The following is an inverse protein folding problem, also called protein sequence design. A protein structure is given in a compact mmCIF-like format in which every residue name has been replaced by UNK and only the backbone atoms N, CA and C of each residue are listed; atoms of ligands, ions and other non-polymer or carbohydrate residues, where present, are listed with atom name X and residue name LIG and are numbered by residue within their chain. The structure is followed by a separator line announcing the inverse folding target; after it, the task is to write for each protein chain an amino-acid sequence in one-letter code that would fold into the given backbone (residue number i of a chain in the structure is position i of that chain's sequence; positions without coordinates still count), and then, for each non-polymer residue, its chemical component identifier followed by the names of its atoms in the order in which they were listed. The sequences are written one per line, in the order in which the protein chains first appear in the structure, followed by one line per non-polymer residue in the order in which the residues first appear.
data_IF_127121964691
#
_entry.id   IF_127121964691
#
_cell.length_a   1.000
_cell.length_b   1.000
_cell.length_c   1.000
_cell.angle_alpha   90.00
_cell.angle_beta   90.00
_cell.angle_gamma   90.00
#
_symmetry.space_group_name_H-M   'P 1'
#
loop_
_entity.id
_entity.type
_entity.pdbx_description
1 polymer ?
#
# COMPACT_ATOMS: atom_id res chain seq x y z
N UNK A 1 -19.47 -32.81 -17.59
CA UNK A 1 -18.15 -33.20 -16.91
C UNK A 1 -18.20 -32.52 -15.43
N UNK A 2 -18.43 -33.07 -14.53
CA UNK A 2 -18.64 -32.34 -12.84
C UNK A 2 -17.17 -31.99 -12.60
N UNK A 3 -17.36 -30.30 -12.20
CA UNK A 3 -16.09 -29.59 -11.43
C UNK A 3 -15.09 -30.46 -10.17
N UNK A 4 -14.42 -31.25 -10.36
CA UNK A 4 -14.42 -30.82 -8.76
C UNK A 4 -13.68 -29.91 -8.58
N UNK A 5 -14.04 -29.49 -6.73
CA UNK A 5 -13.60 -28.23 -6.02
C UNK A 5 -12.10 -28.46 -5.60
N UNK A 6 -11.44 -27.93 -5.96
CA UNK A 6 -10.02 -27.85 -5.56
C UNK A 6 -10.39 -27.47 -4.20
N UNK A 7 -9.45 -28.43 -3.26
CA UNK A 7 -9.62 -28.11 -1.91
C UNK A 7 -8.52 -26.89 -1.45
N UNK A 8 -9.40 -25.99 -1.60
CA UNK A 8 -8.36 -24.91 -0.93
C UNK A 8 -7.83 -24.92 0.79
N UNK A 9 -7.01 -25.27 1.59
CA UNK A 9 -6.87 -25.35 2.82
C UNK A 9 -7.34 -24.27 3.67
N UNK A 10 -8.05 -24.62 4.49
CA UNK A 10 -9.41 -24.03 5.23
C UNK A 10 -7.95 -23.07 6.39
N UNK A 11 -7.07 -22.21 6.45
CA UNK A 11 -6.63 -21.09 7.05
C UNK A 11 -7.41 -20.55 7.72
N UNK A 12 -7.81 -21.61 9.30
CA UNK A 12 -8.59 -20.59 9.97
C UNK A 12 -7.73 -20.09 11.10
N UNK A 13 -7.60 -19.08 10.50
CA UNK A 13 -6.31 -17.74 11.16
C UNK A 13 -7.13 -17.02 12.38
N UNK A 14 -7.10 -17.73 13.37
CA UNK A 14 -7.48 -17.09 14.69
C UNK A 14 -7.21 -15.84 14.67
N UNK A 15 -8.12 -14.94 14.62
CA UNK A 15 -8.25 -13.56 14.88
C UNK A 15 -7.32 -13.07 16.07
N UNK A 16 -5.96 -13.12 16.04
CA UNK A 16 -5.50 -12.25 17.22
C UNK A 16 -6.41 -11.04 17.90
N UNK A 17 -6.43 -11.14 19.06
CA UNK A 17 -6.99 -9.57 19.29
C UNK A 17 -5.81 -8.31 18.90
N UNK A 18 -6.14 -7.10 18.07
CA UNK A 18 -5.36 -6.23 18.01
C UNK A 18 -5.52 -4.83 18.17
N UNK A 19 -4.70 -4.08 19.21
CA UNK A 19 -5.36 -2.41 19.49
C UNK A 19 -5.98 -2.39 18.53
N UNK A 20 -6.79 -1.50 18.86
CA UNK A 20 -8.19 -0.55 17.95
C UNK A 20 -7.77 0.87 18.32
N UNK A 21 -7.69 1.45 17.29
CA UNK A 21 -6.69 2.99 17.12
C UNK A 21 -7.85 3.60 17.52
N UNK A 22 -8.11 4.86 18.28
CA UNK A 22 -8.76 5.98 18.60
C UNK A 22 -8.38 6.88 17.80
N UNK A 23 -9.26 7.81 17.03
CA UNK A 23 -8.80 9.03 16.82
C UNK A 23 -9.21 10.07 17.32
N UNK A 24 -7.70 10.95 17.96
CA UNK A 24 -7.91 12.32 17.74
C UNK A 24 -8.55 13.40 17.86
N UNK A 25 -9.43 14.45 18.05
CA UNK A 25 -10.07 15.37 16.95
C UNK A 25 -8.52 16.40 17.42
N UNK A 26 -8.58 17.25 16.60
CA UNK A 26 -7.87 18.30 16.20
C UNK A 26 -7.17 19.57 17.25
N UNK A 27 -7.89 19.29 18.04
CA UNK A 27 -7.36 20.23 19.39
C UNK A 27 -6.37 19.48 20.04
N UNK A 28 -6.52 18.24 20.03
CA UNK A 28 -5.39 17.80 20.86
C UNK A 28 -3.68 17.14 20.23
N UNK A 29 -3.79 17.81 18.72
CA UNK A 29 -2.84 17.70 17.86
C UNK A 29 -1.40 17.90 18.66
N UNK A 30 0.29 17.56 17.88
CA UNK A 30 1.19 17.74 18.28
C UNK A 30 1.67 17.94 16.88
N UNK A 31 2.49 18.73 16.27
CA UNK A 31 3.10 18.39 14.83
C UNK A 31 4.46 17.68 15.34
N UNK A 32 5.11 17.20 14.06
CA UNK A 32 6.11 16.78 14.05
C UNK A 32 7.06 17.80 14.21
N UNK A 33 8.56 17.81 14.56
CA UNK A 33 10.24 18.00 14.67
C UNK A 33 10.21 18.23 13.25
N UNK A 34 10.57 16.81 12.28
CA UNK A 34 10.95 16.51 10.58
C UNK A 34 9.74 17.01 9.59
N UNK A 35 10.36 17.24 8.58
CA UNK A 35 8.76 17.12 7.91
C UNK A 35 7.99 15.76 7.41
N UNK A 36 7.11 15.71 7.28
CA UNK A 36 6.20 15.05 6.89
C UNK A 36 5.54 14.85 5.59
N UNK A 37 6.35 13.36 4.82
CA UNK A 37 6.03 13.21 3.49
C UNK A 37 4.59 12.08 3.24
N UNK A 38 3.69 12.50 2.67
CA UNK A 38 2.66 11.81 2.58
C UNK A 38 2.71 10.80 1.14
N UNK A 39 3.41 9.98 0.91
CA UNK A 39 3.02 9.03 0.08
C UNK A 39 1.96 8.31 -0.29
N UNK A 40 1.38 8.29 -1.72
CA UNK A 40 0.38 7.62 -2.55
C UNK A 40 0.89 6.37 -2.60
N UNK A 41 -0.05 5.14 -2.63
CA UNK A 41 0.38 3.87 -2.74
C UNK A 41 -0.55 3.53 -4.25
N UNK A 42 -0.91 2.31 -4.42
CA UNK A 42 -1.38 2.00 -6.27
C UNK A 42 -2.78 2.97 -6.42
N UNK A 43 -2.95 3.47 -7.50
CA UNK A 43 -4.07 4.22 -8.61
C UNK A 43 -3.76 5.19 -7.88
N UNK A 44 -3.07 5.84 -6.45
CA UNK A 44 -2.74 7.33 -6.54
C UNK A 44 -2.82 8.04 -8.02
N UNK A 45 -2.80 9.36 -7.09
CA UNK A 45 -2.44 10.38 -8.21
C UNK A 45 -1.95 11.68 -7.06
N UNK A 46 -1.66 12.80 -8.00
CA UNK A 46 -1.29 13.74 -7.36
C UNK A 46 -2.58 14.91 -7.62
N UNK A 47 -2.77 15.57 -8.39
CA UNK A 47 -3.67 16.15 -9.44
C UNK A 47 -4.86 15.74 -10.21
N UNK A 48 -5.46 15.57 -10.56
CA UNK A 48 -6.05 15.42 -11.56
C UNK A 48 -7.43 16.58 -12.12
N UNK A 49 -6.78 17.29 -13.04
CA UNK A 49 -7.42 18.60 -13.62
C UNK A 49 -6.73 19.33 -14.32
N UNK A 50 -7.02 20.30 -15.35
CA UNK A 50 -5.88 20.98 -16.64
C UNK A 50 -5.55 21.98 -15.77
N UNK A 51 -3.99 21.83 -16.22
CA UNK A 51 -3.10 22.78 -15.40
C UNK A 51 -3.72 24.32 -15.53
N UNK A 52 -4.31 24.93 -16.37
CA UNK A 52 -4.54 26.04 -17.12
C UNK A 52 -5.74 26.24 -15.98
N UNK A 53 -6.55 25.67 -15.46
CA UNK A 53 -7.82 25.97 -14.48
C UNK A 53 -7.95 25.04 -12.98
N UNK A 54 -6.86 25.96 -12.52
CA UNK A 54 -6.53 25.28 -10.74
C UNK A 54 -7.64 25.49 -9.73
N UNK A 55 -9.08 25.82 -10.11
CA UNK A 55 -9.92 25.53 -9.80
C UNK A 55 -10.95 23.83 -9.83
N UNK A 56 -10.06 23.31 -11.00
CA UNK A 56 -10.59 21.99 -11.05
C UNK A 56 -9.62 21.03 -10.80
N UNK A 57 -8.81 21.29 -10.22
CA UNK A 57 -7.75 20.71 -9.82
C UNK A 57 -8.09 19.45 -8.54
N UNK A 58 -8.47 18.24 -8.75
CA UNK A 58 -8.52 17.57 -7.93
C UNK A 58 -7.48 17.00 -7.20
N UNK A 59 -6.77 17.57 -6.21
CA UNK A 59 -5.53 17.18 -5.01
C UNK A 59 -5.65 15.82 -4.63
N UNK A 60 -5.17 15.01 -4.41
CA UNK A 60 -5.47 14.01 -3.81
C UNK A 60 -5.52 14.49 -2.38
N UNK A 61 -4.13 13.97 -1.56
CA UNK A 61 -4.30 14.53 -0.14
C UNK A 61 -4.76 15.56 0.62
N UNK A 62 -5.91 16.51 -0.57
CA UNK A 62 -6.73 17.35 0.07
C UNK A 62 -7.10 17.49 0.86
N UNK A 63 -7.18 19.08 1.94
CA UNK A 63 -7.46 18.75 3.42
C UNK A 63 -6.90 17.85 4.66
N UNK A 64 -5.97 16.85 3.91
CA UNK A 64 -5.16 16.31 4.77
C UNK A 64 -3.65 17.31 4.95
N UNK A 65 -3.35 17.75 4.12
CA UNK A 65 -2.15 18.58 3.74
C UNK A 65 -2.60 19.82 4.43
N UNK A 66 -3.75 20.09 3.92
CA UNK A 66 -4.32 21.64 4.32
C UNK A 66 -3.97 21.92 6.09
N UNK A 67 -3.98 20.62 6.31
CA UNK A 67 -4.83 20.50 7.85
C UNK A 67 -3.83 20.32 8.65
N UNK A 68 -2.81 19.39 7.90
CA UNK A 68 -1.29 19.11 9.07
C UNK A 68 -0.38 20.56 8.62
N UNK A 69 -0.46 21.13 8.03
CA UNK A 69 0.08 22.58 7.52
C UNK A 69 -0.27 23.60 8.79
N UNK A 70 -1.96 23.96 8.51
CA UNK A 70 -2.33 24.96 9.36
C UNK A 70 -1.78 24.66 11.34
N UNK A 71 -1.75 23.48 11.25
CA UNK A 71 -1.65 22.79 12.77
C UNK A 71 0.19 22.69 13.08
N UNK A 72 0.84 23.35 12.05
CA UNK A 72 2.42 23.64 12.31
C UNK A 72 3.55 22.56 11.70
N UNK A 73 3.01 21.42 10.70
CA UNK A 73 3.96 20.67 10.41
C UNK A 73 4.16 21.09 8.82
N UNK A 74 5.20 21.11 8.27
CA UNK A 74 6.27 21.32 7.12
C UNK A 74 5.60 19.76 6.47
N UNK A 75 4.74 19.71 5.51
CA UNK A 75 4.58 19.06 4.67
C UNK A 75 4.46 18.94 3.18
N UNK A 76 4.64 17.41 2.46
CA UNK A 76 4.72 17.62 1.25
C UNK A 76 4.10 16.09 0.77
N UNK A 77 3.70 16.13 -0.56
CA UNK A 77 2.91 15.62 -1.09
C UNK A 77 2.96 14.75 -2.49
N UNK A 78 2.97 13.46 -2.66
CA UNK A 78 3.60 13.10 -3.94
C UNK A 78 3.00 12.78 -5.15
N UNK A 79 3.44 12.68 -5.95
CA UNK A 79 3.28 12.37 -7.52
C UNK A 79 4.28 11.61 -8.61
N UNK A 80 3.71 10.72 -8.98
CA UNK A 80 4.24 9.87 -9.36
C UNK A 80 3.26 8.29 -10.38
N UNK A 81 3.96 7.64 -10.38
CA UNK A 81 3.39 6.33 -12.16
C UNK A 81 2.33 5.37 -10.98
N UNK A 82 1.03 6.03 -11.61
CA UNK A 82 -0.01 4.62 -10.44
C UNK A 82 0.04 3.45 -10.61
N UNK A 83 0.67 2.62 -11.94
CA UNK A 83 0.47 1.46 -12.24
C UNK A 83 2.28 0.96 -12.44
N UNK A 84 3.21 1.46 -12.01
CA UNK A 84 4.59 0.93 -11.95
C UNK A 84 5.22 0.02 -10.95
N UNK A 85 6.66 -0.46 -11.41
CA UNK A 85 6.95 -1.36 -10.62
C UNK A 85 7.45 -0.84 -9.33
N UNK A 86 7.80 -1.49 -7.90
CA UNK A 86 8.29 -0.79 -6.78
C UNK A 86 9.34 -0.04 -7.14
N UNK A 87 11.02 -0.98 -7.80
CA UNK A 87 11.96 0.09 -7.76
C UNK A 87 11.70 1.10 -8.71
N UNK A 88 11.23 1.39 -10.11
CA UNK A 88 11.06 2.33 -11.05
C UNK A 88 10.13 3.59 -10.16
N UNK A 89 9.59 3.60 -8.92
CA UNK A 89 8.25 4.02 -7.93
C UNK A 89 9.40 4.34 -6.87
N UNK A 90 10.36 3.76 -6.40
CA UNK A 90 11.54 4.09 -5.12
C UNK A 90 13.01 5.10 -6.12
N UNK A 91 13.20 4.44 -7.11
CA UNK A 91 14.18 4.81 -8.06
C UNK A 91 13.40 6.79 -8.51
N UNK A 92 12.17 7.07 -8.83
CA UNK A 92 11.54 7.93 -8.63
C UNK A 92 11.48 9.18 -7.45
N UNK A 93 11.23 8.51 -6.78
CA UNK A 93 11.03 8.63 -5.46
C UNK A 93 12.21 9.28 -4.70
N UNK A 94 13.65 8.40 -4.96
CA UNK A 94 14.94 9.25 -4.65
C UNK A 94 15.20 10.26 -5.26
N UNK A 95 15.67 9.97 -6.73
CA UNK A 95 15.44 10.99 -8.27
C UNK A 95 14.88 12.65 -7.48
N UNK A 96 13.28 12.39 -7.10
CA UNK A 96 12.55 13.38 -6.16
C UNK A 96 13.21 13.95 -4.81
N UNK A 97 13.92 13.28 -4.12
CA UNK A 97 14.32 13.47 -2.86
C UNK A 97 15.64 14.28 -3.10
N UNK A 98 16.42 13.68 -3.66
CA UNK A 98 18.04 14.33 -4.13
C UNK A 98 17.51 15.74 -4.67
N UNK A 99 16.23 15.87 -5.54
CA UNK A 99 15.60 17.22 -6.20
C UNK A 99 15.33 18.66 -5.40
N UNK A 100 14.87 18.05 -4.41
CA UNK A 100 13.82 18.91 -3.49
C UNK A 100 13.89 18.77 -2.57
N UNK A 101 15.14 18.18 -1.50
CA UNK A 101 16.03 16.99 -0.82
C UNK A 101 14.79 16.66 0.09
N UNK A 102 13.67 16.20 -0.54
CA UNK A 102 12.21 15.46 0.36
C UNK A 102 11.67 14.85 -0.86
N UNK A 103 11.07 13.66 -0.45
CA UNK A 103 9.92 13.19 -0.90
C UNK A 103 9.63 11.76 -2.43
N UNK A 104 9.16 11.01 -2.98
CA UNK A 104 7.60 11.35 -3.18
C UNK A 104 7.02 9.89 -3.63
N UNK A 105 7.21 8.71 -2.94
CA UNK A 105 6.61 7.16 -3.35
C UNK A 105 6.24 6.34 -1.79
N UNK A 106 5.11 5.55 -2.34
CA UNK A 106 4.83 4.51 -1.25
C UNK A 106 5.29 3.48 -0.02
N UNK A 107 4.23 3.19 0.42
CA UNK A 107 4.67 2.15 1.67
C UNK A 107 5.99 1.57 1.24
N UNK A 108 5.38 0.41 0.44
CA UNK A 108 6.76 -0.58 -0.06
C UNK A 108 7.33 0.27 -0.56
N UNK A 109 7.48 1.03 -1.19
CA UNK A 109 8.56 2.25 -2.27
C UNK A 109 9.51 2.98 -1.25
N UNK A 110 9.47 2.96 0.13
CA UNK A 110 9.51 3.61 0.88
C UNK A 110 10.51 2.40 1.82
N UNK A 111 10.36 1.50 1.76
CA UNK A 111 11.64 0.25 2.03
C UNK A 111 12.58 -0.28 0.93
N UNK A 112 12.06 0.12 -0.29
CA UNK A 112 12.72 -0.25 -1.07
C UNK A 112 13.76 0.72 -1.15
N UNK A 113 13.60 1.67 -0.92
CA UNK A 113 14.22 2.99 -1.06
C UNK A 113 15.47 3.38 0.45
N UNK A 114 14.55 2.95 1.17
CA UNK A 114 15.43 3.34 2.88
C UNK A 114 16.83 1.67 2.48
N UNK A 115 16.38 0.43 2.29
CA UNK A 115 17.33 -0.42 1.88
C UNK A 115 18.24 -0.45 0.83
N UNK A 116 17.52 -0.23 -0.36
CA UNK A 116 18.65 -0.65 -1.91
C UNK A 116 18.99 0.73 -2.15
N UNK A 117 18.86 2.23 -1.97
CA UNK A 117 19.38 3.07 -2.52
C UNK A 117 20.47 3.74 -1.37
N UNK A 118 22.02 3.45 -2.68
CA UNK A 118 22.96 4.46 -1.42
C UNK A 118 23.27 5.89 -1.46
N UNK A 119 23.78 6.60 -0.69
CA UNK A 119 24.66 7.72 -1.11
C UNK A 119 23.16 9.16 -1.02
N UNK A 120 22.15 8.79 -0.08
CA UNK A 120 21.21 9.65 0.14
C UNK A 120 21.61 10.95 0.60
N UNK A 121 21.34 12.03 0.04
CA UNK A 121 21.64 13.33 0.68
C UNK A 121 20.83 13.96 2.16
N UNK A 122 19.64 13.19 2.25
CA UNK A 122 18.75 12.98 3.58
C UNK A 122 18.73 12.04 4.44
N UNK A 123 18.61 11.89 5.56
CA UNK A 123 18.09 11.09 6.26
C UNK A 123 16.40 10.46 6.38
N UNK A 124 16.03 9.25 6.35
CA UNK A 124 14.59 8.85 6.71
C UNK A 124 14.72 9.07 8.22
N UNK A 125 14.12 9.22 9.19
CA UNK A 125 13.93 8.91 10.54
C UNK A 125 12.62 7.99 11.00
N UNK A 126 11.62 8.00 10.09
CA UNK A 126 10.95 7.19 10.47
C UNK A 126 9.85 6.41 9.13
N UNK A 127 9.32 5.23 9.23
CA UNK A 127 8.18 5.07 8.02
C UNK A 127 6.98 4.73 8.68
N UNK A 128 5.93 5.10 8.47
CA UNK A 128 4.63 4.94 9.04
C UNK A 128 3.98 4.36 7.59
N UNK A 129 3.06 3.02 7.50
CA UNK A 129 2.66 2.71 6.81
C UNK A 129 1.19 2.25 7.07
N UNK A 130 0.23 2.86 5.90
CA UNK A 130 -0.98 2.44 6.54
C UNK A 130 -1.48 1.45 5.27
N UNK A 131 -2.16 0.44 5.93
CA UNK A 131 -2.88 -0.55 4.95
C UNK A 131 -1.41 -0.88 3.92
N UNK A 132 -0.84 -1.08 4.22
CA UNK A 132 -0.06 -1.61 3.19
C UNK A 132 0.21 -3.30 3.15
N UNK A 133 0.42 -3.84 2.00
CA UNK A 133 0.23 -5.29 1.49
C UNK A 133 1.45 -5.89 1.99
N UNK A 134 2.28 -5.33 2.88
CA UNK A 134 3.58 -5.92 3.37
C UNK A 134 3.94 -7.73 3.17
N UNK A 135 2.63 -8.60 2.87
CA UNK A 135 2.65 -9.68 2.60
C UNK A 135 1.53 -9.98 1.25
N UNK A 136 1.39 -9.19 1.02
CA UNK A 136 0.60 -9.23 -0.41
C UNK A 136 -1.02 -9.54 -0.27
N UNK A 137 -1.55 -9.55 -0.96
CA UNK A 137 -2.91 -9.58 -1.24
C UNK A 137 -3.90 -11.05 -1.46
N UNK A 138 -4.33 -11.72 -0.49
CA UNK A 138 -5.08 -12.98 -1.13
C UNK A 138 -6.13 -12.29 -2.57
N UNK A 139 -6.60 -10.92 -2.63
CA UNK A 139 -7.40 -11.13 -4.03
C UNK A 139 -6.71 -10.86 -5.00
N UNK A 140 -4.77 -10.57 -4.94
CA UNK A 140 -3.93 -10.23 -6.10
C UNK A 140 -3.56 -11.66 -6.31
N UNK A 141 -3.41 -12.42 -5.40
CA UNK A 141 -3.05 -14.03 -5.78
C UNK A 141 -4.41 -14.48 -7.08
N UNK A 142 -5.96 -13.98 -6.37
CA UNK A 142 -7.11 -14.37 -6.77
C UNK A 142 -7.08 -14.47 -8.57
N UNK A 143 -6.77 -12.73 -8.95
CA UNK A 143 -6.60 -12.05 -10.03
C UNK A 143 -5.35 -12.35 -10.65
N UNK A 144 -4.34 -12.92 -9.96
CA UNK A 144 -3.01 -13.89 -11.25
C UNK A 144 -3.85 -15.35 -11.06
N UNK A 145 -4.26 -16.16 -10.77
CA UNK A 145 -4.79 -17.24 -10.77
C UNK A 145 -6.06 -17.36 -12.02
N UNK A 146 -7.08 -16.02 -11.82
CA UNK A 146 -8.12 -15.79 -12.20
C UNK A 146 -7.63 -15.39 -14.13
N UNK A 147 -7.17 -14.00 -13.81
CA UNK A 147 -7.11 -13.50 -15.18
C UNK A 147 -5.71 -13.47 -15.62
N UNK A 148 -4.63 -13.72 -15.30
CA UNK A 148 -3.21 -14.00 -15.92
C UNK A 148 -2.44 -12.79 -16.06
N UNK A 149 -2.79 -12.29 -14.85
CA UNK A 149 -2.07 -11.01 -14.38
C UNK A 149 -1.43 -10.88 -13.12
N UNK A 150 -0.76 -9.91 -12.98
CA UNK A 150 0.50 -9.91 -11.69
C UNK A 150 1.74 -11.18 -11.92
N UNK A 151 1.30 -12.18 -13.19
CA UNK A 151 2.67 -12.78 -13.17
C UNK A 151 4.11 -12.21 -12.81
N UNK A 152 4.81 -13.19 -12.17
CA UNK A 152 6.28 -12.19 -11.56
C UNK A 152 7.06 -12.80 -12.67
N UNK A 153 6.83 -14.03 -13.46
CA UNK A 153 7.71 -13.99 -14.91
C UNK A 153 7.75 -12.97 -15.90
N UNK A 154 6.62 -12.63 -16.12
CA UNK A 154 6.73 -11.34 -17.19
C UNK A 154 6.51 -9.63 -16.23
N UNK A 155 6.66 -9.38 -14.88
CA UNK A 155 7.36 -8.57 -14.30
C UNK A 155 8.86 -8.73 -14.52
N UNK A 156 9.76 -10.15 -14.72
CA UNK A 156 10.87 -9.97 -14.70
C UNK A 156 11.29 -9.58 -15.81
N UNK A 157 10.31 -10.31 -17.24
CA UNK A 157 10.79 -10.06 -18.61
C UNK A 157 10.83 -8.69 -18.73
N UNK A 158 10.05 -7.36 -18.22
CA UNK A 158 10.20 -6.31 -17.93
C UNK A 158 10.99 -5.38 -17.61
N UNK A 159 11.14 -6.01 -16.51
CA UNK A 159 12.09 -4.59 -15.39
C UNK A 159 13.65 -5.75 -15.08
N UNK A 160 14.02 -6.29 -16.35
CA UNK A 160 15.54 -6.94 -16.99
C UNK A 160 16.60 -6.17 -16.17
N UNK A 161 16.42 -5.13 -15.26
CA UNK A 161 17.90 -4.62 -14.50
C UNK A 161 17.38 -4.31 -13.54
N UNK A 162 17.02 -5.07 -12.40
CA UNK A 162 16.52 -5.53 -10.95
C UNK A 162 17.28 -6.12 -10.51
N UNK A 163 18.33 -5.91 -9.33
CA UNK A 163 19.08 -6.69 -8.35
C UNK A 163 18.06 -7.76 -7.54
N UNK A 164 16.88 -6.82 -6.96
CA UNK A 164 16.19 -7.73 -6.69
C UNK A 164 15.58 -9.16 -7.11
N UNK A 165 15.34 -9.26 -8.07
CA UNK A 165 15.43 -10.19 -9.08
C UNK A 165 16.74 -11.29 -9.26
N UNK A 166 17.85 -10.86 -9.72
CA UNK A 166 19.09 -11.50 -9.20
C UNK A 166 19.13 -11.90 -7.74
N UNK A 167 18.59 -11.21 -6.87
CA UNK A 167 18.70 -11.93 -5.63
C UNK A 167 17.27 -12.91 -4.98
N UNK A 168 16.32 -13.24 -5.86
CA UNK A 168 15.42 -14.07 -5.85
C UNK A 168 16.36 -15.32 -6.05
N UNK A 169 16.06 -16.60 -5.30
CA UNK A 169 16.59 -18.10 -5.50
C UNK A 169 16.54 -18.05 -6.87
N UNK A 170 18.02 -18.68 -7.53
CA UNK A 170 17.57 -19.07 -9.01
C UNK A 170 16.87 -20.73 -9.30
N UNK A 171 16.88 -21.05 -8.25
CA UNK A 171 16.04 -22.17 -7.97
C UNK A 171 14.32 -22.38 -8.06
N UNK A 172 13.97 -20.91 -7.47
CA UNK A 172 12.50 -20.19 -7.30
C UNK A 172 12.34 -19.76 -9.20
N UNK A 173 13.32 -19.28 -9.50
CA UNK A 173 13.42 -18.91 -11.19
C UNK A 173 12.73 -20.06 -12.26
N UNK A 174 13.52 -20.90 -11.99
CA UNK A 174 13.84 -21.94 -13.10
C UNK A 174 12.09 -22.56 -12.60
N UNK A 175 11.71 -22.86 -11.30
CA UNK A 175 10.06 -23.98 -10.89
C UNK A 175 9.28 -22.62 -11.32
N UNK A 176 9.35 -21.35 -11.94
CA UNK A 176 8.39 -20.49 -12.36
C UNK A 176 8.36 -20.59 -13.82
N UNK A 177 9.49 -21.15 -14.51
CA UNK A 177 9.44 -21.65 -16.43
C UNK A 177 8.60 -22.65 -16.54
N UNK A 178 8.36 -23.87 -15.65
CA UNK A 178 7.75 -25.07 -15.59
C UNK A 178 6.40 -24.44 -15.84
N UNK A 179 6.19 -23.82 -15.31
CA UNK A 179 4.32 -23.31 -15.18
C UNK A 179 3.97 -23.11 -16.49
N UNK A 180 3.42 -24.10 -17.32
CA UNK A 180 2.19 -23.30 -18.69
C UNK A 180 1.50 -22.68 -18.38
N UNK A 181 1.16 -21.91 -19.14
CA UNK A 181 0.55 -20.94 -19.12
C UNK A 181 -0.98 -21.06 -19.20
N UNK A 182 -1.76 -20.88 -18.87
CA UNK A 182 -3.66 -21.67 -19.59
C UNK A 182 -3.65 -20.38 -20.75
N UNK A 183 -4.45 -21.12 -21.30
CA UNK A 183 -5.02 -20.48 -22.97
C UNK A 183 -5.29 -19.20 -22.86
N UNK A 184 -6.44 -19.17 -21.88
CA UNK A 184 -7.10 -18.24 -21.36
C UNK A 184 -6.56 -16.42 -20.85
N UNK A 185 -5.62 -16.67 -20.35
CA UNK A 185 -4.32 -15.93 -20.07
C UNK A 185 -3.89 -14.38 -20.94
N UNK A 186 -4.11 -15.19 -22.28
CA UNK A 186 -3.12 -14.20 -23.66
C UNK A 186 -3.84 -12.82 -23.78
N UNK A 187 -5.24 -12.28 -23.62
CA UNK A 187 -5.85 -11.94 -24.12
C UNK A 187 -6.24 -10.32 -22.80
N UNK A 188 -5.63 -10.99 -21.78
CA UNK A 188 -5.80 -9.88 -20.42
C UNK A 188 -4.51 -9.62 -20.67
N UNK A 189 -3.45 -9.95 -20.94
CA UNK A 189 -2.12 -9.74 -20.60
C UNK A 189 -1.46 -7.97 -21.45
N UNK A 190 -2.25 -7.59 -21.97
CA UNK A 190 -2.62 -6.03 -22.37
C UNK A 190 -2.40 -5.14 -21.28
N UNK A 191 -3.45 -5.41 -20.46
CA UNK A 191 -3.98 -4.83 -19.43
C UNK A 191 -2.87 -5.27 -17.98
N UNK A 192 -1.90 -6.14 -18.34
CA UNK A 192 -1.38 -6.31 -17.24
C UNK A 192 0.09 -5.21 -17.06
N UNK A 193 0.20 -4.57 -15.88
CA UNK A 193 1.00 -3.71 -15.13
C UNK A 193 2.04 -4.52 -14.03
N UNK A 194 3.18 -3.56 -13.59
CA UNK A 194 4.33 -4.57 -13.08
C UNK A 194 3.67 -4.37 -11.77
N UNK A 195 2.77 -3.49 -11.39
CA UNK A 195 2.08 -3.61 -9.88
C UNK A 195 1.28 -4.61 -9.33
N UNK A 196 0.74 -5.42 -10.31
CA UNK A 196 0.57 -6.29 -9.96
C UNK A 196 0.52 -7.24 -9.48
N UNK A 197 1.89 -7.57 -9.82
CA UNK A 197 2.79 -8.26 -9.41
C UNK A 197 3.11 -8.01 -8.30
N UNK A 198 4.00 -7.06 -8.18
CA UNK A 198 4.18 -6.20 -6.66
C UNK A 198 3.17 -6.15 -5.23
N UNK A 199 2.19 -6.74 -5.20
CA UNK A 199 1.05 -6.95 -4.79
C UNK A 199 0.83 -8.71 -4.12
N UNK A 200 1.14 -9.32 -5.09
CA UNK A 200 1.21 -10.92 -4.56
C UNK A 200 1.94 -10.79 -3.17
N UNK A 201 1.15 -12.23 -3.09
CA UNK A 201 1.94 -12.65 -2.16
C UNK A 201 3.26 -13.06 -2.02
N UNK A 202 3.65 -13.97 -3.26
CA UNK A 202 4.90 -14.72 -3.88
C UNK A 202 5.55 -13.69 -3.86
N UNK A 203 5.61 -12.27 -4.86
CA UNK A 203 6.23 -11.01 -4.50
C UNK A 203 6.65 -10.81 -3.22
N UNK A 204 5.89 -10.59 -2.55
CA UNK A 204 6.03 -9.72 -1.54
C UNK A 204 6.97 -10.27 -0.80
N UNK A 205 6.80 -11.77 -0.33
CA UNK A 205 7.15 -12.79 0.40
C UNK A 205 9.21 -13.00 -0.15
N UNK A 206 9.36 -12.64 -1.71
CA UNK A 206 11.01 -12.48 -1.88
C UNK A 206 11.23 -10.63 -1.37
N UNK A 207 10.56 -10.09 -1.95
CA UNK A 207 10.63 -8.57 -1.90
C UNK A 207 11.15 -8.14 -0.23
N UNK A 208 10.51 -9.31 0.54
CA UNK A 208 11.20 -9.13 1.89
C UNK A 208 12.14 -9.74 2.74
N UNK A 209 12.88 -10.77 1.94
CA UNK A 209 13.99 -11.41 2.32
C UNK A 209 15.13 -10.52 2.22
N UNK A 210 15.24 -9.58 0.76
CA UNK A 210 16.54 -9.31 -0.18
C UNK A 210 15.85 -7.41 0.41
N UNK A 211 14.80 -6.82 1.53
CA UNK A 211 14.42 -5.57 1.77
C UNK A 211 14.56 -5.65 2.69
N UNK A 212 15.69 -5.95 3.87
CA UNK A 212 15.79 -5.15 4.64
C UNK A 212 15.27 -4.28 5.39
N UNK A 213 15.57 -4.14 6.93
CA UNK A 213 14.64 -2.72 7.44
C UNK A 213 16.22 -2.40 8.10
N UNK A 214 16.18 -0.69 7.96
CA UNK A 214 17.39 0.06 8.68
C UNK A 214 17.86 0.18 9.97
N UNK A 215 18.09 -0.25 10.72
CA UNK A 215 18.27 -0.04 12.49
C UNK A 215 18.17 0.90 12.72
N UNK A 216 18.31 2.23 11.98
CA UNK A 216 18.19 3.73 12.43
C UNK A 216 16.96 4.20 11.84
N UNK A 217 16.01 3.61 11.58
CA UNK A 217 14.66 3.85 10.93
C UNK A 217 13.60 3.17 11.93
N UNK A 218 12.69 4.32 12.66
CA UNK A 218 11.58 3.43 13.22
C UNK A 218 10.75 3.56 12.47
N UNK A 219 10.23 2.07 12.20
CA UNK A 219 8.83 1.30 11.25
C UNK A 219 7.76 1.17 12.46
N UNK A 220 6.64 2.04 11.88
CA UNK A 220 5.46 1.55 12.53
C UNK A 220 4.23 1.50 11.43
N UNK A 221 3.41 0.45 11.73
CA UNK A 221 2.15 0.12 10.89
C UNK A 221 0.66 0.18 11.39
N UNK A 222 -0.02 0.84 10.36
CA UNK A 222 -1.62 0.81 10.31
C UNK A 222 -2.59 0.37 9.80
N UNK A 223 -3.18 -0.20 10.59
CA UNK A 223 -4.16 -1.66 9.28
C UNK A 223 -5.99 -0.56 9.31
N UNK A 224 -6.26 -1.29 8.59
CA UNK A 224 -7.92 -1.25 8.44
C UNK A 224 -8.66 -2.47 8.71
N UNK A 225 -9.76 -2.20 8.90
CA UNK A 225 -10.59 -3.52 9.11
C UNK A 225 -11.99 -3.10 9.21
N UNK A 226 -12.85 -3.34 8.32
CA UNK A 226 -14.41 -3.35 8.16
C UNK A 226 -15.21 -4.85 8.54
N UNK A 227 -16.55 -5.14 8.83
CA UNK A 227 -17.62 -6.01 8.64
C UNK A 227 -18.21 -5.79 7.57
N UNK A 228 -17.81 -5.96 6.50
CA UNK A 228 -18.25 -5.29 4.84
C UNK A 228 -19.95 -6.04 4.62
N UNK A 229 -21.02 -5.31 4.33
CA UNK A 229 -22.11 -5.65 3.89
C UNK A 229 -21.63 -6.58 2.19
N UNK A 230 -22.36 -7.15 1.58
CA UNK A 230 -22.45 -8.11 1.07
C UNK A 230 -22.34 -6.93 -0.13
N UNK A 231 -23.22 -5.73 -0.30
CA UNK A 231 -23.65 -4.64 -1.29
C UNK A 231 -22.17 -3.97 -1.55
N UNK A 232 -21.40 -3.89 -0.29
CA UNK A 232 -20.56 -2.52 -0.81
C UNK A 232 -19.94 -2.76 -1.54
N UNK A 233 -18.90 -1.69 -2.39
CA UNK A 233 -18.04 -1.85 -3.77
C UNK A 233 -16.83 -2.77 -3.63
N UNK A 234 -16.33 -2.91 -2.17
CA UNK A 234 -14.95 -4.03 -1.98
C UNK A 234 -15.80 -5.41 -1.41
N UNK A 235 -16.55 -5.32 -1.08
CA UNK A 235 -17.15 -6.51 -0.68
C UNK A 235 -16.62 -8.35 -1.47
N UNK A 236 -16.52 -8.18 -2.67
CA UNK A 236 -16.20 -9.28 -3.45
C UNK A 236 -14.84 -9.48 -3.23
N UNK A 237 -13.58 -8.78 -2.99
CA UNK A 237 -12.45 -8.74 -2.57
C UNK A 237 -11.96 -8.87 -1.35
N UNK A 238 -13.16 -8.54 -0.71
CA UNK A 238 -13.56 -8.30 1.20
C UNK A 238 -13.51 -10.08 1.32
N UNK A 239 -14.52 -10.75 0.79
CA UNK A 239 -14.65 -12.41 1.57
C UNK A 239 -13.59 -13.30 0.78
N UNK A 240 -12.39 -12.44 -0.51
CA UNK A 240 -11.51 -13.13 -1.02
C UNK A 240 -10.60 -13.47 -0.60
N UNK A 241 -10.42 -11.88 0.76
CA UNK A 241 -9.48 -12.05 1.67
C UNK A 241 -10.11 -12.50 2.92
N UNK A 242 -11.04 -12.48 3.21
CA UNK A 242 -11.48 -13.06 4.85
C UNK A 242 -11.40 -14.44 4.63
N UNK A 243 -11.41 -15.22 3.58
CA UNK A 243 -11.72 -16.85 3.37
C UNK A 243 -10.42 -17.18 3.67
N UNK A 244 -9.53 -16.76 3.69
CA UNK A 244 -8.01 -16.72 3.04
C UNK A 244 -6.89 -15.94 4.64
N UNK A 245 -7.54 -14.82 5.03
CA UNK A 245 -6.24 -14.13 6.01
C UNK A 245 -6.87 -13.33 7.00
N UNK A 246 -8.48 -13.64 7.08
CA UNK A 246 -9.34 -13.43 8.39
C UNK A 246 -9.25 -11.88 7.73
N UNK A 247 -9.53 -11.07 9.07
CA UNK A 247 -10.10 -9.76 9.45
C UNK A 247 -9.21 -8.62 8.90
N UNK A 248 -9.81 -7.71 7.34
CA UNK A 248 -9.70 -6.90 6.29
C UNK A 248 -10.23 -5.72 5.77
N UNK A 249 -9.89 -5.03 5.46
CA UNK A 249 -10.07 -3.34 4.88
C UNK A 249 -10.99 -3.58 3.45
N UNK A 250 -11.16 -4.63 3.21
CA UNK A 250 -11.96 -5.17 1.80
C UNK A 250 -10.30 -4.99 0.51
N UNK A 251 -8.96 -5.16 0.63
CA UNK A 251 -7.96 -5.37 -0.15
C UNK A 251 -6.83 -5.88 0.36
N UNK A 252 -6.74 -5.46 1.94
CA UNK A 252 -5.64 -5.91 2.67
C UNK A 252 -6.17 -6.65 4.03
N UNK A 253 -5.27 -7.62 4.49
CA UNK A 253 -5.67 -8.51 5.70
C UNK A 253 -4.87 -7.72 6.56
N UNK A 254 -5.50 -7.28 8.15
CA UNK A 254 -4.61 -7.05 9.45
C UNK A 254 -3.59 -8.35 9.38
N UNK A 255 -3.49 -9.42 8.80
CA UNK A 255 -1.86 -9.72 8.95
C UNK A 255 -0.95 -9.36 8.04
N UNK A 256 -1.19 -9.03 6.99
CA UNK A 256 -0.06 -8.40 5.48
C UNK A 256 -0.31 -6.63 6.10
N UNK A 257 -1.09 -6.16 6.56
CA UNK A 257 -0.60 -4.77 7.45
C UNK A 257 0.19 -4.47 8.26
N UNK A 258 0.81 -5.58 8.53
CA UNK A 258 1.70 -5.56 10.23
C UNK A 258 2.63 -5.51 9.93
N UNK A 259 3.59 -4.22 9.95
CA UNK A 259 5.21 -3.90 9.67
C UNK A 259 5.78 -3.14 11.01
N UNK A 260 7.13 -3.68 11.60
CA UNK A 260 7.56 -2.84 12.14
C UNK A 260 6.48 -2.56 13.65
N UNK A 261 6.66 -1.49 14.31
CA UNK A 261 5.75 -1.33 15.72
C UNK A 261 4.32 -1.04 15.10
N UNK A 262 3.74 -2.16 15.45
CA UNK A 262 2.13 -1.90 15.07
C UNK A 262 1.05 -1.29 15.93
N UNK A 263 0.71 -0.34 15.51
CA UNK A 263 -0.14 0.76 16.14
C UNK A 263 -1.83 -0.03 16.53
N UNK A 264 -1.94 -0.47 15.37
CA UNK A 264 -3.41 -1.19 15.43
C UNK A 264 -4.05 -0.97 14.12
N UNK A 265 -5.47 -1.09 14.70
CA UNK A 265 -6.33 -1.08 13.10
C UNK A 265 -7.67 0.11 13.55
N UNK A 266 -8.03 1.14 12.83
CA UNK A 266 -8.51 1.68 12.35
C UNK A 266 -10.10 0.74 12.04
N UNK A 267 -11.51 1.41 12.03
CA UNK A 267 -12.68 0.82 11.84
C UNK A 267 -13.31 1.51 10.67
N UNK A 268 -12.48 0.92 9.29
CA UNK A 268 -13.17 1.50 8.26
C UNK A 268 -12.65 0.69 7.02
N UNK A 269 -13.42 1.07 5.88
CA UNK A 269 -12.45 0.11 4.49
C UNK A 269 -11.24 0.95 3.92
N UNK A 270 -10.61 0.23 2.98
CA UNK A 270 -9.45 0.81 2.16
C UNK A 270 -9.94 1.99 1.35
N UNK A 271 -11.09 2.63 0.84
CA UNK A 271 -11.18 3.59 0.43
C UNK A 271 -11.41 4.79 1.57
N UNK A 272 -12.13 4.36 2.82
CA UNK A 272 -11.94 5.15 3.63
C UNK A 272 -10.65 6.11 4.31
N UNK A 273 -9.55 5.54 4.17
CA UNK A 273 -8.52 5.34 4.22
C UNK A 273 -7.45 6.63 3.15
N UNK A 274 -8.29 6.63 1.83
CA UNK A 274 -7.56 7.90 0.70
C UNK A 274 -8.74 8.78 0.67
N UNK A 275 -7.90 10.10 0.72
CA UNK A 275 -8.85 11.04 0.11
C UNK A 275 -8.96 11.33 -1.37
N UNK A 276 -10.06 10.43 -1.67
CA UNK A 276 -10.14 10.09 -3.28
C UNK A 276 -12.12 10.30 -3.51
N UNK A 277 -12.00 10.14 -4.63
CA UNK A 277 -13.69 10.36 -5.15
C UNK A 277 -14.15 8.67 -4.74
N UNK A 278 -13.66 7.86 -4.52
CA UNK A 278 -13.66 6.37 -4.18
C UNK A 278 -14.18 6.21 -2.74
N UNK A 279 -13.70 7.68 -1.60
CA UNK A 279 -13.89 7.40 -0.36
C UNK A 279 -15.66 8.40 -0.75
N UNK A 280 -15.97 9.12 -1.62
CA UNK A 280 -17.33 9.53 -1.55
C UNK A 280 -17.92 8.20 -2.52
N UNK A 281 -17.31 7.70 -2.65
CA UNK A 281 -18.21 6.12 -3.29
C UNK A 281 -19.07 5.29 -1.98
N UNK A 282 -18.31 5.02 -1.44
CA UNK A 282 -18.04 3.89 -0.23
C UNK A 282 -19.09 4.81 1.01
N UNK A 283 -19.01 5.68 1.12
CA UNK A 283 -19.48 7.00 2.31
C UNK A 283 -21.25 6.60 1.61
N UNK A 284 -21.53 6.44 0.51
CA UNK A 284 -23.13 6.23 0.20
C UNK A 284 -23.56 4.60 1.31
N UNK A 285 -22.64 3.84 1.02
CA UNK A 285 -22.99 2.49 1.79
C UNK A 285 -22.63 2.57 3.28
N UNK A 286 -22.34 3.37 4.25
CA UNK A 286 -22.37 3.58 5.34
C UNK A 286 -23.58 4.57 6.40
N UNK A 287 -23.16 3.98 7.63
CA UNK A 287 -23.78 4.93 8.47
C UNK A 287 -23.73 6.35 9.09
N UNK A 288 -22.11 6.30 8.79
CA UNK A 288 -21.43 7.47 9.19
C UNK A 288 -20.26 7.19 8.31
N UNK A 289 -19.88 8.77 7.85
CA UNK A 289 -18.36 8.90 6.93
C UNK A 289 -17.17 8.46 8.00
N UNK A 290 -16.02 8.14 7.32
CA UNK A 290 -15.02 7.62 8.37
C UNK A 290 -14.05 9.54 8.29
N UNK A 291 -13.79 9.75 9.78
CA UNK A 291 -12.89 10.83 10.08
C UNK A 291 -11.71 10.67 9.61
N UNK A 292 -11.04 10.77 8.36
CA UNK A 292 -9.97 10.40 7.48
C UNK A 292 -8.80 11.49 8.04
N UNK A 293 -9.00 12.26 8.28
CA UNK A 293 -8.52 13.63 8.20
C UNK A 293 -7.83 13.33 10.15
N UNK A 294 -9.14 13.29 11.07
CA UNK A 294 -8.60 12.60 11.94
C UNK A 294 -7.56 12.01 12.48
N UNK A 295 -7.79 10.90 11.47
CA UNK A 295 -6.67 10.00 11.33
C UNK A 295 -5.63 9.90 10.95
N UNK A 296 -5.14 10.81 9.75
CA UNK A 296 -3.77 11.32 9.30
C UNK A 296 -3.41 12.17 10.53
N UNK A 297 -3.82 13.01 11.46
CA UNK A 297 -3.60 13.72 12.25
C UNK A 297 -3.42 12.44 13.66
N UNK A 298 -3.81 12.02 13.95
CA UNK A 298 -3.47 10.56 14.49
C UNK A 298 -2.45 9.94 13.88
N UNK A 299 -2.51 10.18 13.48
CA UNK A 299 -0.65 8.96 12.91
C UNK A 299 0.52 10.00 12.87
N UNK A 300 0.23 11.09 12.24
CA UNK A 300 1.44 12.00 12.51
C UNK A 300 1.75 12.81 14.09
N UNK A 301 0.59 12.62 14.72
CA UNK A 301 0.99 13.16 16.34
C UNK A 301 1.77 11.38 16.77
N UNK A 302 1.09 10.73 16.89
CA UNK A 302 2.03 9.49 17.23
C UNK A 302 3.50 9.52 16.98
N UNK A 303 4.08 9.96 15.84
CA UNK A 303 5.00 10.05 15.82
C UNK A 303 5.75 11.30 16.31
N UNK A 304 5.38 12.40 16.30
CA UNK A 304 5.54 13.55 17.16
C UNK A 304 5.64 13.32 18.82
N UNK A 305 4.96 12.41 19.07
CA UNK A 305 4.98 11.68 20.55
C UNK A 305 6.01 11.14 20.91
N UNK A 306 6.82 10.17 19.94
CA UNK A 306 7.85 9.10 19.87
C UNK A 306 9.31 10.20 19.26
N UNK A 307 9.15 11.84 19.29
CA UNK A 307 10.13 12.65 19.03
C UNK A 307 10.47 13.17 17.61
N UNK A 308 9.62 12.83 16.69
CA UNK A 308 9.81 12.32 15.07
C UNK A 308 9.70 13.78 14.78
#
# INVERSE_FOLDING_TARGET
MRAHPIPLPYYRHIVKPYPKINLIDECDFIPTKNPVILCHGLFGFHVIGPQSFKFLQLNYWRGITDTLERNGCSVYSTSVGSVSSIKSRAERLHAYLEKNFANQEGGLDCRYLISHIPNKSYQVKSLATIATPHRGSPFMDFVKDTLGVGEIESYIKREHQDNIIRQVDQEYYEKLKEKSPKLYHQIIKWLDAPAFANLTREYCEQFNKVTLDDPSVYYSSYAACIDMKFFAPLAFSYYIVRRMEGDNDGLVSIYSAKWGDFIGAVDCDHWDLVPSKMRQISDVFKQKPFKHINFYLTVVRNLALKGF
#
